data_IF_183010299600
#
_entry.id   IF_183010299600
#
_cell.length_a   1.000
_cell.length_b   1.000
_cell.length_c   1.000
_cell.angle_alpha   90.00
_cell.angle_beta   90.00
_cell.angle_gamma   90.00
#
_symmetry.space_group_name_H-M   'P 1'
#
loop_
_entity.id
_entity.type
_entity.pdbx_description
1 polymer ?
#
# COMPACT_ATOMS: atom_id res chain seq x y z
N UNK A 1 -30.40 -1.08 -4.29
CA UNK A 1 -28.94 -0.27 -3.68
C UNK A 1 -30.68 1.33 -3.53
N UNK A 2 -30.22 2.27 -2.87
CA UNK A 2 -30.83 3.09 -2.35
C UNK A 2 -31.05 4.15 -3.68
N UNK A 3 -30.24 4.53 -4.64
CA UNK A 3 -29.52 5.56 -4.91
C UNK A 3 -29.35 5.52 -6.20
N UNK A 4 -29.40 3.70 -6.91
CA UNK A 4 -29.13 3.33 -8.52
C UNK A 4 -27.59 3.74 -8.73
N UNK A 5 -26.71 4.23 -7.92
CA UNK A 5 -24.75 4.73 -8.07
C UNK A 5 -24.12 2.59 -7.84
N UNK A 6 -23.58 2.58 -8.62
CA UNK A 6 -22.76 1.65 -8.11
C UNK A 6 -21.17 1.78 -8.05
N UNK A 7 -21.13 1.60 -6.46
CA UNK A 7 -19.49 1.94 -6.12
C UNK A 7 -18.38 0.40 -6.11
N UNK A 8 -17.35 0.59 -6.42
CA UNK A 8 -16.46 -0.75 -6.39
C UNK A 8 -15.31 0.09 -5.77
N UNK A 9 -14.40 -0.85 -5.03
CA UNK A 9 -13.26 -0.45 -4.55
C UNK A 9 -11.85 -0.95 -5.34
N UNK A 10 -10.78 -0.36 -5.48
CA UNK A 10 -9.63 -1.10 -6.11
C UNK A 10 -8.54 -0.95 -5.19
N UNK A 11 -7.79 -1.83 -4.75
CA UNK A 11 -6.98 -2.39 -3.51
C UNK A 11 -6.15 -2.75 -3.74
N UNK A 12 -5.03 -2.05 -4.89
CA UNK A 12 -4.01 -1.76 -5.37
C UNK A 12 -2.74 -2.77 -4.08
N UNK A 13 -2.07 -3.79 -4.75
CA UNK A 13 -0.49 -4.19 -4.23
C UNK A 13 0.54 -3.24 -3.69
N UNK A 14 1.85 -3.94 -4.18
CA UNK A 14 2.83 -2.86 -4.15
C UNK A 14 3.29 -2.65 -5.52
N UNK A 15 3.00 -1.15 -6.40
CA UNK A 15 3.08 -0.85 -7.73
C UNK A 15 4.16 0.43 -7.17
N UNK A 16 5.17 0.46 -8.21
CA UNK A 16 6.35 1.45 -8.86
C UNK A 16 5.60 2.39 -9.57
N UNK A 17 5.22 3.84 -8.46
CA UNK A 17 4.84 5.13 -8.83
C UNK A 17 5.37 5.93 -8.17
N UNK A 18 4.89 7.44 -8.77
CA UNK A 18 6.12 8.49 -7.87
C UNK A 18 5.94 8.46 -6.55
N UNK A 19 4.96 8.30 -6.00
CA UNK A 19 4.51 8.18 -4.40
C UNK A 19 5.48 7.03 -3.86
N UNK A 20 5.71 6.07 -4.54
CA UNK A 20 6.60 4.95 -3.83
C UNK A 20 7.96 5.12 -4.38
N UNK A 21 8.14 5.96 -4.42
CA UNK A 21 9.77 6.46 -4.94
C UNK A 21 10.45 6.39 -3.59
N UNK A 22 11.50 5.70 -3.35
CA UNK A 22 12.37 5.79 -2.29
C UNK A 22 12.85 6.85 -1.89
N UNK A 23 13.53 7.28 -2.75
CA UNK A 23 14.31 9.12 -2.41
C UNK A 23 13.26 9.86 -2.00
N UNK A 24 11.59 10.24 -2.24
CA UNK A 24 11.11 10.61 -2.27
C UNK A 24 10.63 10.56 -0.89
N UNK A 25 10.18 8.88 -0.47
CA UNK A 25 9.96 8.78 0.73
C UNK A 25 11.15 8.96 1.76
N UNK A 26 11.91 8.63 1.79
CA UNK A 26 13.23 8.80 2.47
C UNK A 26 13.20 9.79 2.82
N UNK A 27 13.47 10.81 1.98
CA UNK A 27 13.66 12.40 2.33
C UNK A 27 12.54 13.28 3.22
N UNK A 28 10.90 12.63 2.62
CA UNK A 28 9.91 13.44 3.10
C UNK A 28 10.08 12.62 4.95
N UNK A 29 10.41 11.51 4.54
CA UNK A 29 10.46 10.88 6.79
C UNK A 29 11.68 11.14 7.15
N UNK A 30 12.61 11.81 7.02
CA UNK A 30 14.15 12.42 7.27
C UNK A 30 13.39 13.77 8.02
N UNK A 31 12.79 14.57 6.86
CA UNK A 31 11.97 15.84 7.00
C UNK A 31 11.01 15.77 8.79
N UNK A 32 10.20 15.09 8.40
CA UNK A 32 8.87 14.93 9.69
C UNK A 32 9.84 14.32 10.61
N UNK A 33 11.18 13.75 10.69
CA UNK A 33 11.80 12.98 11.66
C UNK A 33 12.66 14.32 12.53
N UNK A 34 12.93 15.36 11.66
CA UNK A 34 14.08 16.52 11.94
C UNK A 34 12.75 17.57 13.33
N UNK A 35 11.58 17.75 12.39
CA UNK A 35 10.53 17.99 13.03
C UNK A 35 9.92 17.67 14.41
N UNK A 36 10.11 16.22 14.58
CA UNK A 36 9.59 15.73 15.56
C UNK A 36 10.18 16.06 17.52
N UNK A 37 8.75 16.13 18.23
CA UNK A 37 9.65 16.78 19.59
C UNK A 37 10.44 15.42 20.13
N UNK A 38 11.57 16.08 21.11
CA UNK A 38 12.60 15.15 21.27
C UNK A 38 12.21 13.47 22.36
N UNK A 39 11.14 14.32 22.82
CA UNK A 39 10.33 12.84 23.72
C UNK A 39 9.71 11.60 22.99
N UNK A 40 9.22 12.13 21.44
CA UNK A 40 8.50 11.39 20.20
C UNK A 40 9.68 10.69 19.59
N UNK A 41 10.89 11.01 19.50
CA UNK A 41 12.01 10.99 18.42
C UNK A 41 12.78 9.77 19.67
N UNK A 42 12.82 10.18 20.67
CA UNK A 42 13.58 8.86 21.91
C UNK A 42 13.07 7.67 21.52
N UNK A 43 11.41 8.09 21.90
CA UNK A 43 10.05 6.79 21.80
C UNK A 43 10.28 5.89 20.47
N UNK A 44 10.65 6.79 19.66
CA UNK A 44 10.79 5.93 18.42
C UNK A 44 12.20 5.14 18.34
N UNK A 45 12.94 6.10 18.77
CA UNK A 45 14.36 5.70 18.31
C UNK A 45 14.86 5.90 16.80
N UNK A 46 16.14 6.17 16.81
CA UNK A 46 16.61 6.54 15.55
C UNK A 46 16.79 5.57 14.78
N UNK A 47 17.07 3.86 14.76
CA UNK A 47 17.27 2.79 14.45
C UNK A 47 15.75 2.43 13.70
N UNK A 48 14.55 2.95 13.94
CA UNK A 48 13.38 3.24 13.66
C UNK A 48 13.21 3.96 11.72
N UNK A 49 13.94 4.47 12.16
CA UNK A 49 14.20 5.83 10.68
C UNK A 49 15.02 4.49 9.44
N UNK A 50 16.21 4.14 10.19
CA UNK A 50 16.92 3.86 9.68
C UNK A 50 16.28 2.24 9.10
N UNK A 51 15.59 1.51 9.70
CA UNK A 51 15.14 0.69 9.08
C UNK A 51 13.96 1.03 8.44
N UNK A 52 13.08 1.91 8.37
CA UNK A 52 11.81 2.65 7.64
C UNK A 52 12.78 2.72 6.15
N UNK A 53 13.70 3.42 6.30
CA UNK A 53 14.29 3.54 4.68
C UNK A 53 15.04 2.09 4.39
N UNK A 54 15.63 1.44 4.97
CA UNK A 54 15.72 -0.12 3.99
C UNK A 54 14.68 -0.42 3.64
N UNK A 55 13.53 -0.95 4.49
CA UNK A 55 12.66 -1.62 4.21
C UNK A 55 12.09 -0.66 3.38
N UNK A 56 11.52 0.55 2.76
CA UNK A 56 10.99 1.35 1.76
C UNK A 56 11.89 1.16 0.34
N UNK A 57 13.13 0.83 0.41
CA UNK A 57 13.88 1.11 -0.74
C UNK A 57 13.52 -1.03 -1.62
N UNK A 58 13.59 -2.09 -0.41
CA UNK A 58 13.15 -3.21 -0.33
C UNK A 58 11.67 -3.52 -0.98
N UNK A 59 10.86 -3.02 -0.68
CA UNK A 59 9.48 -2.57 -0.95
C UNK A 59 8.87 -1.85 -2.21
N UNK A 60 9.95 -1.13 -2.77
CA UNK A 60 10.08 -0.69 -3.87
C UNK A 60 10.39 -1.60 -5.15
N UNK A 61 11.67 -2.49 -4.40
CA UNK A 61 12.38 -2.92 -5.61
C UNK A 61 10.99 -4.72 -5.52
N UNK A 62 10.30 -4.85 -4.78
CA UNK A 62 9.29 -6.10 -4.55
C UNK A 62 7.94 -5.64 -5.62
N UNK A 63 7.80 -3.72 -5.42
CA UNK A 63 6.86 -3.59 -6.04
C UNK A 63 6.96 -4.30 -8.03
N UNK A 64 5.63 -3.91 -8.15
CA UNK A 64 5.72 -4.28 -9.88
C UNK A 64 5.19 -2.94 -10.81
N UNK A 65 6.86 -2.68 -11.63
CA UNK A 65 6.60 -1.46 -12.68
C UNK A 65 5.35 -1.54 -13.46
N UNK A 66 4.66 -2.42 -13.72
CA UNK A 66 3.01 -2.55 -14.51
C UNK A 66 2.24 -2.38 -13.62
N UNK A 67 1.35 -0.92 -14.09
CA UNK A 67 -0.22 -0.38 -13.75
C UNK A 67 -0.90 -0.91 -14.37
N UNK A 68 -0.89 -2.00 -15.07
CA UNK A 68 -2.07 -2.67 -16.09
C UNK A 68 -3.02 -3.22 -15.06
N UNK A 69 -2.59 -3.85 -14.15
CA UNK A 69 -3.60 -4.26 -12.99
C UNK A 69 -4.79 -3.20 -12.44
N UNK A 70 -3.96 -2.38 -12.03
CA UNK A 70 -4.98 -1.21 -11.49
C UNK A 70 -5.74 -0.62 -12.44
N UNK A 71 -4.96 0.17 -13.70
CA UNK A 71 -5.78 0.58 -14.57
C UNK A 71 -7.07 -0.60 -15.32
N UNK A 72 -6.86 -1.64 -15.64
CA UNK A 72 -7.64 -2.85 -15.75
C UNK A 72 -8.50 -3.05 -14.61
N UNK A 73 -8.59 -3.06 -13.52
CA UNK A 73 -9.50 -3.37 -12.55
C UNK A 73 -10.62 -2.21 -12.88
N UNK A 74 -10.02 -0.77 -13.33
CA UNK A 74 -10.69 0.82 -13.41
C UNK A 74 -11.54 0.28 -13.85
N UNK A 75 -11.27 0.52 -15.27
CA UNK A 75 -11.76 0.16 -16.68
C UNK A 75 -12.43 -0.78 -16.23
N UNK A 76 -12.19 -2.28 -16.27
CA UNK A 76 -13.71 -2.94 -15.64
C UNK A 76 -14.64 -2.79 -14.85
N UNK A 77 -14.26 -2.00 -13.87
CA UNK A 77 -15.56 -1.44 -12.72
C UNK A 77 -16.32 -0.45 -13.57
N UNK A 78 -15.96 0.96 -14.15
CA UNK A 78 -16.53 1.82 -15.06
C UNK A 78 -17.06 0.83 -16.32
N UNK A 79 -16.73 0.04 -17.00
CA UNK A 79 -17.35 -0.63 -18.29
C UNK A 79 -17.97 -2.02 -18.00
N UNK A 80 -17.80 -2.47 -17.64
CA UNK A 80 -18.80 -3.66 -16.91
C UNK A 80 -20.66 -4.06 -16.85
N UNK A 81 -21.09 -4.73 -17.59
CA UNK A 81 -22.06 -4.54 -16.94
C UNK A 81 -22.38 -4.92 -15.76
N UNK A 82 -21.68 -6.05 -15.07
CA UNK A 82 -22.08 -6.13 -13.71
C UNK A 82 -20.42 -6.22 -13.06
N UNK A 83 -19.90 -4.89 -12.77
CA UNK A 83 -18.75 -4.96 -12.14
C UNK A 83 -18.74 -5.23 -10.68
N UNK A 84 -17.59 -5.89 -9.65
CA UNK A 84 -17.48 -5.93 -8.76
C UNK A 84 -17.48 -5.01 -7.54
N UNK A 85 -17.82 -5.39 -6.40
CA UNK A 85 -17.60 -4.58 -5.21
C UNK A 85 -16.36 -4.17 -5.03
N UNK A 86 -15.56 -4.95 -4.90
CA UNK A 86 -14.03 -4.54 -4.55
C UNK A 86 -13.16 -5.86 -5.58
N UNK A 87 -11.96 -4.85 -5.71
CA UNK A 87 -10.91 -5.09 -7.02
C UNK A 87 -9.53 -5.52 -6.50
N UNK A 88 -9.34 -6.64 -6.00
CA UNK A 88 -7.43 -6.64 -5.38
C UNK A 88 -7.02 -6.97 -6.37
N UNK A 89 -5.73 -5.57 -7.23
CA UNK A 89 -5.05 -5.42 -7.97
C UNK A 89 -3.64 -5.87 -7.70
N UNK A 90 -3.33 -6.85 -8.24
CA UNK A 90 -2.20 -7.16 -8.62
C UNK A 90 -1.58 -8.99 -7.83
N UNK A 91 -0.92 -9.04 -7.65
CA UNK A 91 -0.58 -10.58 -7.45
C UNK A 91 -0.27 -10.63 -5.74
N UNK A 92 0.68 -9.79 -5.32
CA UNK A 92 0.88 -9.93 -4.10
C UNK A 92 -0.54 -9.44 -3.37
N UNK A 93 -1.57 -8.57 -3.89
CA UNK A 93 -2.86 -8.48 -3.03
C UNK A 93 -3.52 -9.32 -2.85
N UNK A 94 -4.08 -10.16 -4.27
CA UNK A 94 -4.61 -11.09 -4.37
C UNK A 94 -3.93 -12.24 -3.88
N UNK A 95 -2.85 -12.72 -3.36
CA UNK A 95 -2.30 -14.02 -3.02
C UNK A 95 -1.81 -13.61 -1.36
N UNK A 96 -1.44 -12.56 -1.38
CA UNK A 96 -0.97 -12.12 -0.10
C UNK A 96 -1.33 -11.45 0.86
N UNK A 97 -1.88 -10.35 0.43
CA UNK A 97 -2.73 -9.42 1.54
C UNK A 97 -4.26 -9.62 1.94
N UNK A 98 -4.55 -10.40 0.79
CA UNK A 98 -6.04 -10.38 0.79
C UNK A 98 -6.28 -12.13 1.88
N UNK A 99 -5.48 -13.02 1.57
CA UNK A 99 -5.39 -14.45 2.45
C UNK A 99 -5.25 -14.14 4.14
N UNK A 100 -3.76 -13.05 4.31
CA UNK A 100 -4.00 -12.35 5.19
C UNK A 100 -4.36 -11.80 5.89
N UNK A 101 -5.25 -10.85 5.57
CA UNK A 101 -6.48 -10.36 5.81
C UNK A 101 -8.07 -11.20 6.58
N UNK A 102 -7.92 -12.16 6.47
CA UNK A 102 -9.04 -13.36 6.86
C UNK A 102 -8.14 -14.17 8.05
N UNK A 103 -6.59 -13.67 8.29
CA UNK A 103 -6.01 -14.78 9.52
C UNK A 103 -6.50 -13.95 10.45
N UNK A 104 -6.53 -14.80 11.52
CA UNK A 104 -6.16 -14.59 12.72
C UNK A 104 -5.33 -13.32 13.20
N UNK A 105 -6.21 -12.16 13.96
CA UNK A 105 -5.01 -11.06 14.66
C UNK A 105 -3.78 -11.19 14.77
N UNK A 106 -3.01 -11.97 15.50
CA UNK A 106 -2.04 -12.39 16.41
C UNK A 106 -1.06 -12.91 15.17
N UNK A 107 -2.01 -13.29 13.94
CA UNK A 107 -0.80 -14.27 12.81
C UNK A 107 -0.89 -12.66 11.54
N UNK A 108 -1.74 -11.96 11.51
CA UNK A 108 -1.37 -10.91 10.75
C UNK A 108 -0.57 -9.59 11.80
N UNK A 109 -0.18 -9.80 12.77
CA UNK A 109 0.81 -8.58 13.88
C UNK A 109 1.73 -8.87 13.28
N UNK A 110 1.61 -10.25 13.30
CA UNK A 110 3.12 -10.94 13.70
C UNK A 110 4.22 -10.67 12.07
N UNK A 111 3.67 -10.31 10.78
CA UNK A 111 4.43 -10.14 9.54
C UNK A 111 4.47 -9.02 9.14
#
# INVERSE_FOLDING_TARGET
>A
RPFGVRVSIIEPGGFRTAMTDPATLVKGFERLWEGLPAETRAAYGRHYLETYTKNSVLLYRLSSPRLSPVTGAAQHALLAPSPRGRYAAGWDARFLLLPLSYCPAWLSDAV
#
